data_IF_035296389928
#
_entry.id   IF_035296389928
#
_cell.length_a   1.000
_cell.length_b   1.000
_cell.length_c   1.000
_cell.angle_alpha   90.00
_cell.angle_beta   90.00
_cell.angle_gamma   90.00
#
_symmetry.space_group_name_H-M   'P 1'
#
loop_
_entity.id
_entity.type
_entity.pdbx_description
1 polymer ?
#
# COMPACT_ATOMS: atom_id res chain seq x y z
N UNK A 1 31.50 13.28 -23.29
CA UNK A 1 30.49 12.68 -22.49
C UNK A 1 30.66 12.77 -21.35
N UNK A 2 29.51 14.28 -20.88
CA UNK A 2 28.80 14.43 -19.29
C UNK A 2 27.99 13.15 -18.81
N UNK A 3 28.65 12.48 -17.83
CA UNK A 3 27.77 10.96 -17.34
C UNK A 3 26.87 11.90 -16.06
N UNK A 4 25.42 12.25 -16.81
CA UNK A 4 24.36 12.82 -15.59
C UNK A 4 24.62 12.06 -14.40
N UNK A 5 24.78 12.67 -13.10
CA UNK A 5 24.38 12.06 -11.91
C UNK A 5 23.33 12.51 -11.76
N UNK A 6 22.65 11.38 -11.54
CA UNK A 6 21.44 10.83 -11.75
C UNK A 6 21.29 11.22 -9.72
N UNK A 7 20.38 12.44 -9.78
CA UNK A 7 20.37 12.88 -8.21
C UNK A 7 19.43 11.90 -7.61
N UNK A 8 19.76 11.13 -7.08
CA UNK A 8 19.32 10.23 -6.04
C UNK A 8 18.30 10.51 -5.19
N UNK A 9 17.54 11.68 -5.20
CA UNK A 9 16.73 12.21 -3.77
C UNK A 9 15.59 10.72 -3.91
N UNK A 10 15.10 10.26 -3.15
CA UNK A 10 14.13 9.38 -2.72
C UNK A 10 12.64 9.88 -2.91
N UNK A 11 12.02 9.27 -3.83
CA UNK A 11 10.55 9.87 -3.76
C UNK A 11 9.79 10.27 -2.57
N UNK A 12 9.09 11.67 -2.70
CA UNK A 12 8.32 11.61 -1.50
C UNK A 12 7.43 11.14 -0.83
N UNK A 13 7.24 9.97 -1.41
CA UNK A 13 6.45 8.60 -0.61
C UNK A 13 7.30 8.08 -0.39
N UNK A 14 8.69 7.67 -0.29
CA UNK A 14 9.78 6.94 0.24
C UNK A 14 10.22 7.70 1.10
N UNK A 15 10.33 9.18 1.13
CA UNK A 15 10.62 9.98 2.29
C UNK A 15 9.68 10.22 3.55
N UNK A 16 8.59 9.49 2.80
CA UNK A 16 7.03 9.77 3.78
C UNK A 16 7.40 8.68 4.52
N UNK A 17 7.31 7.31 4.23
CA UNK A 17 7.65 5.85 4.66
C UNK A 17 8.89 6.06 5.87
N UNK A 18 10.05 6.87 5.24
CA UNK A 18 11.07 6.30 6.07
C UNK A 18 10.91 7.40 7.44
N UNK A 19 10.58 8.53 7.74
CA UNK A 19 10.20 9.35 8.71
C UNK A 19 8.88 8.69 9.48
N UNK A 20 8.19 7.73 9.12
CA UNK A 20 7.48 7.18 9.91
C UNK A 20 7.29 5.95 9.84
N UNK A 21 8.28 4.76 8.99
CA UNK A 21 8.31 3.59 9.58
C UNK A 21 8.59 3.00 10.75
N UNK A 22 8.94 3.04 11.74
CA UNK A 22 9.72 2.83 12.88
C UNK A 22 8.71 2.69 13.52
N UNK A 23 7.57 3.75 13.79
CA UNK A 23 6.35 4.10 14.55
C UNK A 23 5.36 3.44 13.88
N UNK A 24 4.88 2.49 12.57
CA UNK A 24 4.47 2.04 11.81
C UNK A 24 4.69 0.23 12.26
N UNK A 25 6.28 0.23 12.34
CA UNK A 25 6.73 -1.08 12.40
C UNK A 25 6.52 -1.47 14.25
N UNK A 26 6.59 -0.53 14.82
CA UNK A 26 6.42 -0.87 16.36
C UNK A 26 4.65 -1.14 16.81
N UNK A 27 4.19 -0.40 15.56
CA UNK A 27 2.58 -0.78 15.84
C UNK A 27 1.85 -1.87 14.91
N UNK A 28 2.19 -2.09 13.82
CA UNK A 28 1.55 -2.83 12.64
C UNK A 28 1.52 -4.51 13.15
N UNK A 29 1.00 -5.11 14.04
CA UNK A 29 0.91 -6.66 15.03
C UNK A 29 0.05 -6.09 16.56
N UNK A 30 0.24 -4.87 16.90
CA UNK A 30 0.04 -4.70 18.38
C UNK A 30 -1.42 -3.68 18.06
N UNK A 31 -3.08 -4.20 17.74
CA UNK A 31 -4.03 -3.01 17.55
C UNK A 31 -4.01 -2.24 18.43
N UNK A 32 -3.52 -2.03 19.46
CA UNK A 32 -3.74 -0.62 20.68
C UNK A 32 -3.19 0.28 20.33
N UNK A 33 -1.40 -0.31 20.18
CA UNK A 33 -1.01 0.84 19.60
C UNK A 33 -0.87 1.11 18.13
N UNK A 34 -1.44 0.31 17.40
CA UNK A 34 -1.92 0.80 15.90
C UNK A 34 -2.94 2.07 16.06
N UNK A 35 -4.15 1.63 16.71
CA UNK A 35 -5.80 2.21 16.87
C UNK A 35 -4.63 4.04 17.42
N UNK A 36 -3.90 3.61 18.40
CA UNK A 36 -3.30 4.85 19.31
C UNK A 36 -2.25 6.01 18.05
N UNK A 37 -1.96 5.54 17.06
CA UNK A 37 -0.75 5.53 16.01
C UNK A 37 -1.10 6.19 15.03
N UNK A 38 -2.70 5.92 14.42
CA UNK A 38 -3.36 6.46 13.52
C UNK A 38 -3.87 7.68 13.99
N UNK A 39 -4.78 7.71 15.23
CA UNK A 39 -5.41 8.41 15.77
C UNK A 39 -4.20 9.77 16.26
N UNK A 40 -2.77 10.11 16.20
CA UNK A 40 -2.10 10.77 16.92
C UNK A 40 -1.40 11.33 15.13
N UNK A 41 -1.18 10.24 14.41
CA UNK A 41 -0.31 10.69 12.83
C UNK A 41 -1.48 12.07 12.07
N UNK A 42 -0.25 13.33 11.89
CA UNK A 42 -1.36 14.08 11.00
C UNK A 42 -2.41 13.62 9.85
N UNK A 43 -3.51 14.34 9.57
CA UNK A 43 -4.65 13.54 8.65
C UNK A 43 -3.88 13.22 7.60
N UNK A 44 -4.10 12.17 6.71
CA UNK A 44 -3.98 12.02 5.20
C UNK A 44 -2.20 10.79 5.30
N UNK A 45 -1.68 10.78 6.80
CA UNK A 45 -0.02 10.18 6.71
C UNK A 45 -0.33 8.95 6.23
N UNK A 46 -1.02 8.22 7.18
CA UNK A 46 -1.92 6.99 7.25
C UNK A 46 -1.96 6.49 5.95
N UNK A 47 -2.81 6.89 5.14
CA UNK A 47 -3.23 6.88 3.99
C UNK A 47 -2.63 7.10 2.58
N UNK A 48 -1.51 7.78 2.94
CA UNK A 48 -0.62 7.86 2.03
C UNK A 48 0.89 6.89 2.10
N UNK A 49 0.99 6.47 3.63
CA UNK A 49 2.22 5.88 3.52
C UNK A 49 1.81 4.38 3.37
N UNK A 50 0.44 3.84 3.40
CA UNK A 50 -0.32 2.79 2.96
C UNK A 50 -0.45 2.35 1.82
N UNK A 51 -0.62 3.32 1.36
CA UNK A 51 -0.91 3.31 -0.87
C UNK A 51 0.92 3.04 -1.16
N UNK A 52 1.37 3.62 -0.86
CA UNK A 52 2.97 3.69 -0.87
C UNK A 52 3.53 2.11 -0.95
N UNK A 53 3.64 1.88 0.37
CA UNK A 53 3.70 0.58 0.64
C UNK A 53 3.05 -0.69 -0.08
N UNK A 54 1.45 -0.31 -0.19
CA UNK A 54 0.77 -1.26 -0.99
C UNK A 54 1.65 -1.58 -2.43
N UNK A 55 1.76 -0.05 -2.92
CA UNK A 55 2.68 -0.39 -4.53
C UNK A 55 4.05 -0.97 -4.21
N UNK A 56 4.73 -0.67 -3.48
CA UNK A 56 6.14 -1.32 -3.41
C UNK A 56 6.05 -2.73 -3.62
N UNK A 57 4.99 -3.55 -2.37
CA UNK A 57 4.92 -4.90 -2.43
C UNK A 57 4.16 -5.48 -3.20
N UNK A 58 3.33 -4.94 -4.11
CA UNK A 58 2.80 -5.48 -5.02
C UNK A 58 3.36 -5.48 -6.04
N UNK A 59 4.26 -4.54 -6.44
CA UNK A 59 5.25 -4.98 -7.60
C UNK A 59 6.36 -5.69 -7.33
N UNK A 60 6.60 -6.09 -6.29
CA UNK A 60 8.01 -6.75 -5.55
C UNK A 60 7.13 -8.15 -5.91
N UNK A 61 6.11 -8.82 -5.35
CA UNK A 61 5.42 -9.50 -5.05
C UNK A 61 4.36 -10.32 -5.44
N UNK A 62 3.84 -9.48 -5.50
CA UNK A 62 2.11 -9.53 -5.60
C UNK A 62 1.22 -8.84 -4.27
N UNK A 63 -0.16 -9.18 -4.83
CA UNK A 63 -1.09 -9.16 -3.52
C UNK A 63 -0.65 -10.26 -2.59
N UNK A 64 -0.11 -11.67 -2.80
CA UNK A 64 0.36 -12.31 -1.66
C UNK A 64 1.24 -12.01 -0.64
N UNK A 65 2.32 -11.32 -1.33
CA UNK A 65 3.31 -10.61 -0.30
C UNK A 65 2.71 -9.19 0.46
N UNK A 66 2.22 -8.55 -0.27
CA UNK A 66 1.20 -7.47 0.47
C UNK A 66 0.79 -8.07 1.69
N UNK A 67 0.00 -9.04 1.62
CA UNK A 67 -0.95 -9.26 2.92
C UNK A 67 -0.25 -10.54 4.10
N UNK A 68 0.78 -11.20 3.00
CA UNK A 68 1.85 -11.74 4.08
C UNK A 68 2.46 -11.26 5.09
N UNK A 69 2.54 -9.85 4.19
CA UNK A 69 3.37 -8.45 4.96
C UNK A 69 2.81 -8.31 6.21
N UNK A 70 2.88 -7.75 7.34
CA UNK A 70 2.38 -6.75 8.61
C UNK A 70 1.54 -5.58 8.21
N UNK A 71 2.12 -5.04 6.95
CA UNK A 71 1.42 -3.97 5.94
C UNK A 71 0.37 -4.10 5.29
N UNK A 72 -0.04 -5.56 5.44
CA UNK A 72 -1.31 -6.26 4.81
C UNK A 72 -2.91 -5.48 5.82
N UNK A 73 -2.53 -5.20 7.26
CA UNK A 73 -3.19 -4.99 7.66
C UNK A 73 -3.88 -3.40 7.57
N UNK A 74 -2.89 -2.74 6.71
CA UNK A 74 -3.45 -1.13 6.58
C UNK A 74 -4.30 -1.21 4.83
N UNK A 75 -5.12 -2.51 4.46
CA UNK A 75 -5.52 -2.63 3.10
C UNK A 75 -6.97 -1.02 3.02
N UNK A 76 -7.07 -0.81 4.28
CA UNK A 76 -8.40 -0.04 4.12
C UNK A 76 -7.68 1.64 4.13
N UNK A 77 -6.69 1.76 4.60
CA UNK A 77 -5.81 3.40 4.73
C UNK A 77 -5.74 3.19 3.34
N UNK A 78 -4.90 2.16 2.72
CA UNK A 78 -4.18 2.13 1.11
C UNK A 78 -5.40 2.33 0.33
N UNK A 79 -6.43 1.69 0.01
CA UNK A 79 -7.54 1.94 -0.54
C UNK A 79 -7.67 3.50 -0.47
N UNK A 80 -8.23 4.08 0.80
CA UNK A 80 -8.22 5.35 0.47
C UNK A 80 -7.18 6.48 0.31
N UNK A 81 -5.79 5.88 0.57
CA UNK A 81 -4.45 6.80 -0.18
C UNK A 81 -4.56 6.71 -1.63
N UNK A 82 -4.73 5.70 -2.15
CA UNK A 82 -4.94 5.50 -3.65
C UNK A 82 -6.50 6.57 -4.36
N UNK A 83 -7.37 6.16 -3.95
CA UNK A 83 -8.31 7.60 -3.81
C UNK A 83 -7.88 9.29 -3.59
N UNK A 84 -7.30 9.40 -2.86
CA UNK A 84 -7.27 10.65 -2.48
C UNK A 84 -6.10 11.25 -3.28
N UNK A 85 -5.21 10.43 -3.89
CA UNK A 85 -4.05 10.69 -5.22
C UNK A 85 -5.08 10.38 -6.14
N UNK A 86 -6.21 10.23 -6.39
CA UNK A 86 -6.92 9.89 -7.76
C UNK A 86 -6.12 8.87 -8.20
N UNK A 87 -5.99 7.81 -7.88
CA UNK A 87 -5.56 6.62 -8.53
C UNK A 87 -7.03 5.22 -8.44
N UNK A 88 -7.96 5.41 -9.26
CA UNK A 88 -8.66 4.72 -9.11
C UNK A 88 -9.07 3.34 -9.81
N UNK A 89 -8.02 2.76 -10.36
CA UNK A 89 -7.56 1.53 -11.10
C UNK A 89 -7.21 1.13 -9.73
N UNK A 90 -6.10 1.67 -9.31
CA UNK A 90 -5.25 1.17 -8.51
C UNK A 90 -6.21 0.32 -6.50
N UNK A 91 -7.02 1.43 -6.69
CA UNK A 91 -8.36 1.19 -5.66
C UNK A 91 -9.21 0.39 -5.92
N UNK A 92 -9.74 0.26 -7.60
CA UNK A 92 -10.25 -0.83 -7.37
C UNK A 92 -9.79 -2.13 -7.32
N UNK A 93 -8.53 -2.39 -7.88
CA UNK A 93 -7.52 -3.53 -7.54
C UNK A 93 -7.66 -4.28 -6.21
N UNK A 94 -6.97 -2.96 -5.14
CA UNK A 94 -6.80 -3.40 -4.07
C UNK A 94 -8.29 -4.16 -3.44
N UNK A 95 -9.79 -3.20 -3.92
CA UNK A 95 -10.87 -3.56 -3.12
C UNK A 95 -11.10 -5.13 -3.78
N UNK A 96 -11.08 -5.22 -4.89
CA UNK A 96 -10.82 -6.80 -5.34
C UNK A 96 -10.27 -7.84 -4.93
N UNK A 97 -9.03 -6.99 -4.63
CA UNK A 97 -8.30 -8.01 -3.36
C UNK A 97 -8.90 -8.33 -1.88
N UNK A 98 -9.55 -6.92 -1.31
CA UNK A 98 -9.68 -7.37 0.03
C UNK A 98 -11.30 -8.00 -0.24
N UNK A 99 -11.68 -7.87 -1.38
CA UNK A 99 -12.97 -8.70 -1.03
C UNK A 99 -13.16 -10.36 -1.33
N UNK A 100 -12.01 -10.58 -1.72
CA UNK A 100 -11.43 -12.01 -1.35
C UNK A 100 -11.53 -12.93 0.18
N UNK A 101 -11.48 -11.69 0.94
CA UNK A 101 -11.15 -11.93 2.18
C UNK A 101 -12.77 -11.94 2.95
N UNK A 102 -13.91 -11.61 1.84
CA UNK A 102 -15.09 -11.31 2.13
C UNK A 102 -15.61 -9.71 2.69
N UNK A 103 -14.22 -9.11 2.68
CA UNK A 103 -14.46 -7.74 2.87
C UNK A 103 -14.01 -7.00 4.15
N UNK A 104 -13.47 -7.94 5.27
CA UNK A 104 -12.84 -7.68 6.08
C UNK A 104 -11.30 -8.68 6.09
N UNK A 105 -10.18 -7.67 6.46
CA UNK A 105 -8.99 -8.56 6.18
C UNK A 105 -8.80 -8.67 7.83
N UNK A 106 -8.43 -9.74 8.26
CA UNK A 106 -7.48 -9.40 9.28
C UNK A 106 -6.53 -8.79 9.91
N UNK A 107 -6.77 -8.20 11.07
CA UNK A 107 -5.61 -7.17 11.50
C UNK A 107 -4.43 -7.97 11.91
N UNK A 108 -4.75 -9.28 12.56
CA UNK A 108 -3.69 -9.94 13.36
C UNK A 108 -3.01 -11.00 12.32
N UNK A 109 -1.37 -11.04 12.18
CA UNK A 109 -1.04 -11.38 10.85
C UNK A 109 -0.74 -12.81 10.61
N UNK A 110 -0.90 -13.78 11.71
CA UNK A 110 -1.29 -15.13 11.58
C UNK A 110 -2.85 -15.67 11.00
N UNK A 111 -3.80 -14.67 11.50
CA UNK A 111 -5.45 -14.59 11.32
C UNK A 111 -5.14 -14.73 10.12
N UNK A 112 -4.51 -13.75 9.43
CA UNK A 112 -4.47 -13.10 7.97
C UNK A 112 -3.72 -13.76 7.07
N UNK A 113 -2.61 -14.59 7.22
CA UNK A 113 -1.62 -15.64 6.52
C UNK A 113 -2.81 -16.62 6.35
N UNK A 114 -3.34 -17.47 7.29
CA UNK A 114 -4.24 -18.30 7.42
C UNK A 114 -5.37 -18.01 6.29
N UNK A 115 -6.03 -17.20 6.41
CA UNK A 115 -6.77 -16.80 5.24
C UNK A 115 -6.07 -17.13 3.66
N UNK A 116 -5.08 -15.86 3.72
CA UNK A 116 -4.19 -15.90 2.51
C UNK A 116 -3.96 -17.52 1.72
N UNK A 117 -3.54 -18.49 2.76
CA UNK A 117 -3.53 -19.39 2.27
C UNK A 117 -5.08 -20.11 2.21
N UNK A 118 -5.99 -20.33 2.63
CA UNK A 118 -7.29 -20.35 1.82
C UNK A 118 -7.81 -19.83 1.07
N UNK A 119 -7.17 -18.56 0.53
CA UNK A 119 -7.70 -17.78 -0.67
C UNK A 119 -6.38 -18.49 -2.19
N UNK A 120 -5.58 -18.90 -1.76
CA UNK A 120 -4.81 -19.22 -2.90
C UNK A 120 -5.20 -20.41 -3.24
N UNK A 121 -5.30 -21.43 -2.37
CA UNK A 121 -5.97 -22.91 -2.04
C UNK A 121 -7.27 -23.04 -3.05
N UNK A 122 -8.22 -22.43 -3.40
CA UNK A 122 -9.39 -22.14 -3.69
C UNK A 122 -9.27 -21.86 -5.02
N UNK A 123 -8.14 -20.93 -5.58
CA UNK A 123 -8.15 -20.34 -6.94
C UNK A 123 -7.04 -20.35 -7.34
N UNK A 124 -6.39 -21.39 -8.44
CA UNK A 124 -6.05 -21.76 -9.32
C UNK A 124 -5.02 -20.11 -10.05
N UNK A 125 -5.27 -19.16 -9.81
CA UNK A 125 -4.81 -17.63 -9.65
C UNK A 125 -5.01 -17.10 -8.72
N UNK A 126 -4.49 -16.96 -7.52
CA UNK A 126 -4.76 -16.24 -6.54
C UNK A 126 -4.54 -15.12 -6.53
N UNK A 127 -5.39 -14.67 -6.31
CA UNK A 127 -5.90 -12.81 -6.45
C UNK A 127 -5.60 -12.70 -8.15
N UNK A 128 -6.16 -13.17 -8.56
CA UNK A 128 -6.27 -13.37 -10.13
C UNK A 128 -6.83 -11.95 -10.99
N UNK A 129 -8.02 -11.77 -10.14
CA UNK A 129 -8.88 -10.67 -10.48
C UNK A 129 -8.18 -9.18 -10.47
N UNK A 130 -7.65 -9.35 -9.12
CA UNK A 130 -6.91 -8.00 -8.82
C UNK A 130 -6.06 -7.60 -9.57
N UNK A 131 -5.06 -8.61 -9.61
CA UNK A 131 -3.37 -8.61 -10.09
C UNK A 131 -3.63 -8.03 -11.56
N UNK A 132 -5.10 -8.83 -12.68
CA UNK A 132 -5.40 -8.36 -13.63
C UNK A 132 -5.39 -7.11 -13.73
N UNK A 133 -6.26 -6.43 -13.25
CA UNK A 133 -6.50 -4.76 -12.75
C UNK A 133 -5.57 -4.04 -12.71
N UNK A 134 -4.71 -4.40 -11.21
CA UNK A 134 -3.45 -3.49 -11.52
C UNK A 134 -2.59 -3.49 -12.39
N UNK A 135 -2.42 -4.58 -13.02
CA UNK A 135 -1.46 -4.41 -14.56
C UNK A 135 -2.24 -4.32 -15.79
N UNK A 136 -3.30 -3.88 -15.74
CA UNK A 136 -3.77 -3.32 -16.84
C UNK A 136 -3.67 -1.70 -17.08
N UNK A 137 -3.33 -1.36 -16.40
CA UNK A 137 -2.91 0.32 -16.35
C UNK A 137 -1.89 0.32 -17.13
N UNK A 138 -1.93 1.43 -18.21
CA UNK A 138 -0.66 1.94 -18.62
C UNK A 138 0.57 2.78 -18.57
N UNK A 139 1.75 2.61 -19.11
CA UNK A 139 3.16 2.90 -18.49
C UNK A 139 2.85 4.68 -17.98
N UNK A 140 2.10 5.13 -19.24
CA UNK A 140 1.56 6.47 -18.97
C UNK A 140 0.85 6.71 -17.58
N UNK A 141 -0.06 5.96 -17.16
CA UNK A 141 -1.35 6.11 -16.24
C UNK A 141 -0.66 5.74 -14.92
N UNK A 142 0.65 4.76 -15.01
CA UNK A 142 1.64 4.43 -14.07
C UNK A 142 2.53 5.41 -13.80
N UNK A 143 3.29 6.12 -14.28
CA UNK A 143 3.80 7.58 -14.57
C UNK A 143 3.34 8.57 -13.85
N UNK A 144 2.03 8.72 -14.11
CA UNK A 144 1.24 9.93 -13.79
C UNK A 144 0.99 9.24 -12.10
N UNK A 145 0.08 7.99 -12.08
CA UNK A 145 0.25 7.71 -10.70
C UNK A 145 1.67 7.89 -9.83
N UNK A 146 2.70 7.57 -9.79
CA UNK A 146 3.92 8.16 -9.31
C UNK A 146 4.56 9.38 -9.05
N UNK A 147 3.78 10.39 -9.87
CA UNK A 147 4.25 11.60 -10.09
C UNK A 147 3.08 12.39 -8.89
N UNK A 148 1.67 12.14 -9.01
CA UNK A 148 0.88 12.39 -7.91
C UNK A 148 0.87 11.81 -6.26
N UNK A 149 1.30 10.68 -6.24
CA UNK A 149 1.46 10.02 -5.07
C UNK A 149 2.62 10.94 -4.42
N UNK A 150 3.63 11.30 -5.14
CA UNK A 150 4.90 12.24 -4.97
C UNK A 150 5.07 13.35 -4.26
N UNK A 151 4.00 13.89 -5.30
CA UNK A 151 3.12 15.84 -4.78
C UNK A 151 2.58 15.70 -3.24
N UNK A 152 2.13 14.44 -3.49
CA UNK A 152 0.93 14.57 -2.07
C UNK A 152 1.43 14.17 -0.94
N UNK A 153 2.86 13.25 -1.51
CA UNK A 153 3.90 13.01 -0.25
C UNK A 153 4.27 14.13 0.61
N UNK A 154 5.15 14.66 -0.42
CA UNK A 154 5.90 15.98 -0.24
C UNK A 154 5.30 17.22 0.41
N UNK A 155 3.78 17.37 -0.02
CA UNK A 155 3.30 18.26 1.05
C UNK A 155 2.40 18.38 1.83
N UNK A 156 3.30 16.66 2.30
CA UNK A 156 2.50 16.25 3.87
C UNK A 156 3.82 16.07 4.54
N UNK A 157 4.94 16.30 3.71
CA UNK A 157 6.21 16.41 4.60
C UNK A 157 6.47 17.42 5.04
N UNK A 158 5.79 18.76 4.51
CA UNK A 158 6.03 20.57 4.72
C UNK A 158 5.62 20.43 5.85
N UNK A 159 4.22 19.68 6.23
CA UNK A 159 3.51 20.24 7.53
C UNK A 159 4.01 20.20 8.52
#
# INVERSE_FOLDING_TARGET
>A
MATEKLDTELSGGAQLFDKYKDEFWAALEHRPLYDALIQRLPANVPEVVAAWWLTAEVENGGFNQYFDNSYGAMIDEAIRGLEMTGQAKFAASARSAKDEFGGEVPFDRDERMLQVEAICDKNDRCWGAAQAMYYSVTNDEWARYRDRADEFAKALLNR
#
